data_IF_258296877879
#
_entry.id   IF_258296877879
#
_cell.length_a   1.000
_cell.length_b   1.000
_cell.length_c   1.000
_cell.angle_alpha   90.00
_cell.angle_beta   90.00
_cell.angle_gamma   90.00
#
_symmetry.space_group_name_H-M   'P 1'
#
loop_
_entity.id
_entity.type
_entity.pdbx_description
1 polymer ?
#
# COMPACT_ATOMS: atom_id res chain seq x y z
N UNK A 1 -14.52 16.33 10.59
CA UNK A 1 -14.69 14.97 9.78
C UNK A 1 -16.74 14.59 9.74
N UNK A 2 -17.01 14.39 8.64
CA UNK A 2 -18.59 14.62 8.13
C UNK A 2 -18.99 13.00 7.50
N UNK A 3 -19.56 12.35 8.16
CA UNK A 3 -19.75 11.15 7.57
C UNK A 3 -20.89 11.52 6.00
N UNK A 4 -20.72 12.73 5.60
CA UNK A 4 -22.12 13.31 4.49
C UNK A 4 -20.81 13.13 3.24
N UNK A 5 -19.67 13.11 3.73
CA UNK A 5 -18.63 12.99 2.48
C UNK A 5 -18.40 11.90 1.91
N UNK A 6 -19.15 10.44 2.68
CA UNK A 6 -18.97 9.09 2.08
C UNK A 6 -19.56 8.78 0.77
N UNK A 7 -20.67 9.78 0.73
CA UNK A 7 -21.52 9.57 -0.73
C UNK A 7 -20.72 10.75 -1.50
N UNK A 8 -20.02 11.74 -1.33
CA UNK A 8 -18.78 11.57 -2.86
C UNK A 8 -17.67 11.06 -3.21
N UNK A 9 -16.89 10.15 -2.00
CA UNK A 9 -15.89 10.07 -2.21
C UNK A 9 -16.12 8.22 -2.66
N UNK A 10 -17.28 7.43 -2.29
CA UNK A 10 -17.22 6.46 -2.84
C UNK A 10 -18.01 6.30 -3.98
N UNK A 11 -17.33 5.88 -4.97
CA UNK A 11 -17.84 5.27 -6.53
C UNK A 11 -18.72 4.23 -6.99
N UNK A 12 -18.85 3.67 -6.14
CA UNK A 12 -19.92 1.68 -5.91
C UNK A 12 -20.42 1.98 -4.16
N UNK A 13 -21.24 1.09 -4.83
CA UNK A 13 -21.78 0.32 -2.95
C UNK A 13 -20.69 -0.22 -1.95
N UNK A 14 -19.56 -0.93 -3.00
CA UNK A 14 -18.55 -1.37 -2.13
C UNK A 14 -17.57 -0.13 -1.10
N UNK A 15 -17.42 0.45 -1.83
CA UNK A 15 -16.75 1.89 -1.05
C UNK A 15 -17.50 2.62 -0.59
N UNK A 16 -18.61 2.91 -0.66
CA UNK A 16 -19.56 2.79 0.28
C UNK A 16 -19.90 2.61 1.88
N UNK A 17 -19.84 0.88 1.61
CA UNK A 17 -19.97 0.49 2.61
C UNK A 17 -18.32 -0.05 3.67
N UNK A 18 -17.79 0.32 2.97
CA UNK A 18 -16.25 -0.08 3.50
C UNK A 18 -15.97 1.15 4.29
N UNK A 19 -16.26 3.01 3.29
CA UNK A 19 -16.04 4.00 4.36
C UNK A 19 -16.94 4.30 5.19
N UNK A 20 -18.53 3.91 5.82
CA UNK A 20 -19.28 3.18 6.84
C UNK A 20 -18.26 2.96 7.43
N UNK A 21 -18.27 1.48 7.28
CA UNK A 21 -17.25 0.74 8.44
C UNK A 21 -15.99 0.79 8.84
N UNK A 22 -15.16 2.28 8.40
CA UNK A 22 -13.90 2.97 8.66
C UNK A 22 -14.84 3.87 9.65
N UNK A 23 -15.43 4.61 8.93
CA UNK A 23 -16.10 5.90 9.99
C UNK A 23 -16.40 5.41 11.17
N UNK A 24 -17.77 4.29 11.24
CA UNK A 24 -17.98 3.83 12.70
C UNK A 24 -17.34 3.23 13.49
N UNK A 25 -16.07 2.82 13.35
CA UNK A 25 -15.20 2.15 14.15
C UNK A 25 -14.13 3.34 14.83
N UNK A 26 -13.42 3.97 13.69
CA UNK A 26 -12.20 4.71 14.11
C UNK A 26 -12.99 6.39 14.85
N UNK A 27 -14.62 6.50 14.59
CA UNK A 27 -15.10 7.72 15.48
C UNK A 27 -15.46 6.83 16.70
N UNK A 28 -15.88 5.43 16.71
CA UNK A 28 -16.48 4.55 18.06
C UNK A 28 -14.52 4.79 19.17
N UNK A 29 -14.16 4.56 18.29
CA UNK A 29 -12.38 5.19 19.28
C UNK A 29 -12.33 6.51 19.95
N UNK A 30 -12.39 7.87 19.25
CA UNK A 30 -12.39 8.90 19.00
C UNK A 30 -13.58 9.53 20.50
N UNK A 31 -14.69 8.76 20.10
CA UNK A 31 -15.43 9.13 20.92
C UNK A 31 -15.82 8.59 22.74
N UNK A 32 -14.85 7.42 22.60
CA UNK A 32 -14.58 6.63 23.90
C UNK A 32 -13.20 7.10 24.63
N UNK A 33 -12.40 7.53 23.39
CA UNK A 33 -10.64 7.45 23.84
C UNK A 33 -10.20 6.50 24.06
N UNK A 34 -10.65 5.65 23.56
CA UNK A 34 -9.52 4.28 23.30
C UNK A 34 -9.04 4.15 21.90
N UNK A 35 -7.86 3.25 21.87
CA UNK A 35 -7.04 2.77 20.84
C UNK A 35 -8.62 2.56 19.92
N UNK A 36 -8.03 2.80 18.80
CA UNK A 36 -9.09 1.85 17.41
C UNK A 36 -8.57 1.43 16.03
N UNK A 37 -8.49 0.53 15.62
CA UNK A 37 -7.69 0.36 14.09
C UNK A 37 -8.68 -0.37 13.28
N UNK A 38 -8.07 -0.21 12.08
CA UNK A 38 -9.26 -0.65 10.41
C UNK A 38 -9.03 -1.78 10.31
N UNK A 39 -9.28 -3.05 9.75
CA UNK A 39 -8.50 -4.08 8.41
C UNK A 39 -7.52 -3.28 7.78
N UNK A 40 -6.76 -4.10 6.86
CA UNK A 40 -5.97 -3.99 6.34
C UNK A 40 -6.45 -3.28 5.04
N UNK A 41 -6.11 -1.85 4.53
CA UNK A 41 -6.63 -1.10 3.30
C UNK A 41 -5.74 -1.03 2.46
N UNK A 42 -5.89 -1.03 1.15
CA UNK A 42 -4.95 -1.00 -0.39
C UNK A 42 -4.77 0.24 -0.39
N UNK A 43 -3.64 0.43 -1.15
CA UNK A 43 -3.44 2.00 -1.33
C UNK A 43 -4.75 3.27 -1.84
N UNK A 44 -5.32 2.47 -2.41
CA UNK A 44 -7.06 3.28 -3.00
C UNK A 44 -7.69 3.46 -1.98
N UNK A 45 -8.17 2.20 -1.12
CA UNK A 45 -8.59 2.53 0.30
C UNK A 45 -8.47 3.52 1.63
N UNK A 46 -7.11 3.50 1.31
CA UNK A 46 -6.21 3.79 2.21
C UNK A 46 -6.74 5.60 2.05
N UNK A 47 -6.53 5.93 0.31
CA UNK A 47 -6.61 7.09 -0.08
C UNK A 47 -8.04 7.64 0.04
N UNK A 48 -8.95 6.81 -0.59
CA UNK A 48 -10.01 7.43 0.20
C UNK A 48 -10.51 7.57 1.43
N UNK A 49 -10.41 7.32 2.46
CA UNK A 49 -10.37 6.81 3.39
C UNK A 49 -9.52 8.45 4.31
N UNK A 50 -8.22 8.53 4.15
CA UNK A 50 -7.49 10.06 3.92
C UNK A 50 -8.73 11.49 3.78
N UNK A 51 -9.21 11.39 2.62
CA UNK A 51 -10.41 11.76 1.82
C UNK A 51 -11.08 12.05 3.09
N UNK A 52 -11.79 10.99 3.24
CA UNK A 52 -13.00 10.96 4.66
C UNK A 52 -12.51 11.50 5.84
N UNK A 53 -11.30 11.31 6.44
CA UNK A 53 -11.02 11.23 7.71
C UNK A 53 -10.19 12.91 7.61
N UNK A 54 -9.70 13.04 6.47
CA UNK A 54 -8.57 14.14 6.84
C UNK A 54 -7.26 13.92 7.18
N UNK A 55 -6.65 15.06 8.12
CA UNK A 55 -5.11 14.44 8.90
C UNK A 55 -5.60 14.77 10.40
N UNK A 56 -6.56 14.06 11.00
CA UNK A 56 -6.62 14.16 12.93
C UNK A 56 -5.64 14.09 13.22
N UNK A 57 -5.15 14.45 14.20
CA UNK A 57 -3.99 14.57 15.80
C UNK A 57 -4.69 12.86 15.99
N UNK A 58 -3.81 12.36 16.04
CA UNK A 58 -4.29 10.39 17.31
C UNK A 58 -4.17 9.89 15.84
N UNK A 59 -4.43 10.21 14.89
CA UNK A 59 -4.88 9.32 12.96
C UNK A 59 -3.62 8.57 12.61
N UNK A 60 -3.36 7.57 12.65
CA UNK A 60 -1.86 7.25 11.88
C UNK A 60 -2.22 6.01 11.03
N UNK A 61 -1.60 6.02 9.69
CA UNK A 61 -1.33 5.22 8.55
C UNK A 61 -0.32 3.80 8.94
N UNK A 62 -0.79 2.90 9.64
CA UNK A 62 0.48 2.26 9.99
C UNK A 62 0.02 0.61 9.52
N UNK A 63 1.21 0.25 8.87
CA UNK A 63 1.43 -1.38 8.28
C UNK A 63 2.29 -2.42 8.59
N UNK A 64 2.61 -2.01 9.89
CA UNK A 64 3.68 -2.46 10.28
C UNK A 64 5.36 -2.32 10.12
N UNK A 65 5.37 -1.64 9.15
CA UNK A 65 6.96 -1.38 9.03
C UNK A 65 6.48 0.38 7.71
N UNK A 66 7.33 0.97 7.88
CA UNK A 66 7.02 2.40 7.04
C UNK A 66 7.03 2.68 5.98
N UNK A 67 7.40 1.72 4.86
CA UNK A 67 7.17 1.40 3.25
C UNK A 67 5.62 0.66 3.28
N UNK A 68 5.06 0.41 4.17
CA UNK A 68 4.06 -0.78 3.50
C UNK A 68 3.39 0.03 3.05
N UNK A 69 2.25 -0.97 1.70
CA UNK A 69 1.87 -0.47 0.66
C UNK A 69 -0.01 -0.74 1.33
N UNK A 70 -0.10 -1.31 2.26
CA UNK A 70 -1.29 -2.24 2.91
C UNK A 70 -0.74 -1.50 4.74
N UNK A 71 -1.88 -0.77 4.68
CA UNK A 71 -1.77 -0.10 5.89
C UNK A 71 -3.37 0.35 6.23
N UNK A 72 -3.30 -0.19 7.45
CA UNK A 72 -4.46 0.11 8.44
C UNK A 72 -4.68 1.58 8.59
N UNK A 73 -5.84 1.99 8.98
CA UNK A 73 -5.64 3.63 9.97
C UNK A 73 -5.78 2.46 11.09
N UNK A 74 -5.21 3.49 12.69
CA UNK A 74 -4.98 3.33 13.64
C UNK A 74 -5.14 4.67 14.42
N UNK A 75 -6.11 4.83 15.34
CA UNK A 75 -6.33 6.30 16.14
C UNK A 75 -5.66 5.47 17.67
N UNK A 76 -4.79 6.46 17.90
CA UNK A 76 -4.51 6.39 19.29
C UNK A 76 -5.19 7.12 19.83
N UNK A 77 -5.56 7.64 21.27
CA UNK A 77 -6.00 8.89 22.19
C UNK A 77 -4.52 9.57 22.35
N UNK A 78 -4.32 10.93 23.06
CA UNK A 78 -3.84 11.73 23.64
C UNK A 78 -2.79 11.39 24.85
N UNK A 79 -3.10 9.96 25.18
CA UNK A 79 -2.42 8.93 26.61
C UNK A 79 -1.41 8.16 25.71
N UNK A 80 -1.44 7.88 24.87
CA UNK A 80 -0.38 7.31 23.64
C UNK A 80 0.19 7.92 22.77
N UNK A 81 1.44 7.77 22.43
CA UNK A 81 2.40 7.93 21.67
C UNK A 81 2.46 6.79 20.10
N UNK A 82 3.04 7.52 19.42
CA UNK A 82 3.54 6.09 18.15
C UNK A 82 4.39 5.57 18.33
N UNK A 83 4.76 4.76 19.45
CA UNK A 83 5.41 3.50 19.88
C UNK A 83 4.86 2.47 20.43
N UNK A 84 3.14 3.00 20.87
CA UNK A 84 2.49 2.00 20.96
C UNK A 84 1.74 1.05 19.81
N UNK A 85 2.53 1.66 18.46
CA UNK A 85 2.20 1.01 17.44
C UNK A 85 2.86 -0.69 17.34
N UNK A 86 4.21 -0.45 17.75
CA UNK A 86 5.09 -1.58 17.82
C UNK A 86 5.00 -2.88 19.13
N UNK A 87 4.60 -2.03 19.97
CA UNK A 87 4.46 -2.94 21.11
C UNK A 87 3.63 -3.96 21.15
N UNK A 88 3.69 -4.73 22.44
CA UNK A 88 2.78 -6.11 22.51
C UNK A 88 1.31 -5.57 22.25
N UNK A 89 0.50 -5.13 21.68
CA UNK A 89 -1.07 -4.52 21.42
C UNK A 89 -0.52 -3.94 19.87
N UNK A 90 0.19 -4.13 19.63
CA UNK A 90 0.18 -3.81 17.66
C UNK A 90 -1.05 -3.99 16.78
N UNK A 91 -1.26 -3.11 16.37
CA UNK A 91 -2.78 -3.20 15.39
C UNK A 91 -2.86 -4.55 14.62
N UNK A 92 -1.53 -4.64 14.22
CA UNK A 92 -0.69 -6.00 13.78
C UNK A 92 0.24 -6.42 13.89
N UNK A 93 0.74 -8.01 13.30
CA UNK A 93 1.59 -8.38 13.75
C UNK A 93 2.34 -8.99 12.24
N UNK A 94 3.59 -9.61 12.47
CA UNK A 94 4.47 -10.16 11.78
C UNK A 94 4.95 -11.95 11.56
N UNK A 95 4.15 -12.33 10.71
CA UNK A 95 4.62 -13.99 10.55
C UNK A 95 5.30 -14.38 9.69
N UNK A 96 6.75 -15.12 10.15
CA UNK A 96 7.77 -15.08 9.05
C UNK A 96 7.30 -16.85 9.17
N UNK A 97 7.19 -17.44 7.62
CA UNK A 97 6.86 -18.44 7.09
C UNK A 97 8.42 -19.15 6.24
N UNK A 98 9.01 -19.67 7.23
CA UNK A 98 10.08 -20.45 6.75
C UNK A 98 9.94 -21.91 5.80
N UNK A 99 10.83 -22.07 4.61
CA UNK A 99 10.42 -23.11 3.56
C UNK A 99 11.87 -23.35 3.41
N UNK A 100 11.89 -24.93 2.25
CA UNK A 100 13.03 -25.18 1.98
C UNK A 100 13.88 -24.20 0.72
N UNK A 101 15.19 -23.97 0.99
CA UNK A 101 15.93 -22.87 -0.15
C UNK A 101 15.79 -23.88 -1.41
N UNK A 102 15.46 -24.64 -1.79
CA UNK A 102 15.29 -25.39 -3.09
C UNK A 102 13.83 -25.23 -3.79
N UNK A 103 12.73 -24.14 -3.08
CA UNK A 103 11.58 -23.99 -3.38
C UNK A 103 11.75 -22.36 -4.15
N UNK A 104 11.31 -22.23 -4.82
CA UNK A 104 10.75 -20.92 -5.15
C UNK A 104 9.31 -20.63 -5.19
N UNK A 105 9.09 -19.93 -4.19
CA UNK A 105 8.06 -19.40 -4.13
C UNK A 105 7.71 -17.86 -4.52
N UNK A 106 6.55 -17.16 -5.03
CA UNK A 106 6.23 -16.00 -5.30
C UNK A 106 5.18 -15.22 -4.36
N UNK A 107 5.05 -14.14 -4.25
CA UNK A 107 3.80 -13.13 -3.54
C UNK A 107 2.31 -14.15 -4.16
N UNK A 108 2.25 -14.46 -5.39
CA UNK A 108 0.94 -15.36 -5.51
C UNK A 108 0.62 -16.53 -5.09
N UNK A 109 1.72 -17.38 -4.57
CA UNK A 109 1.87 -18.33 -3.90
C UNK A 109 1.54 -18.32 -2.84
N UNK A 110 1.59 -17.49 -2.00
CA UNK A 110 1.49 -16.98 -0.76
C UNK A 110 -0.15 -16.45 -0.75
N UNK A 111 -0.42 -15.23 -1.55
CA UNK A 111 -1.67 -14.98 -1.53
C UNK A 111 -2.82 -16.49 -2.05
N UNK A 112 -2.33 -16.73 -2.63
CA UNK A 112 -3.04 -17.79 -3.45
C UNK A 112 -3.44 -18.64 -2.20
N UNK A 113 -2.73 -19.34 -1.39
CA UNK A 113 -2.75 -19.89 -0.30
C UNK A 113 -3.24 -19.87 0.47
N UNK A 114 -3.51 -18.39 0.94
CA UNK A 114 -3.96 -17.90 2.01
C UNK A 114 -5.18 -17.52 1.83
N UNK A 115 -5.90 -16.96 0.83
CA UNK A 115 -6.98 -16.83 0.40
C UNK A 115 -8.02 -18.19 0.16
N UNK A 116 -7.02 -19.71 -0.23
CA UNK A 116 -7.42 -20.64 -0.55
C UNK A 116 -8.20 -21.49 1.28
N UNK A 117 -7.24 -20.90 2.08
CA UNK A 117 -7.25 -21.14 3.57
C UNK A 117 -8.72 -20.31 3.87
N UNK A 118 -9.32 -19.23 3.49
CA UNK A 118 -10.09 -18.93 3.70
C UNK A 118 -9.84 -18.15 4.90
N UNK A 119 -8.60 -17.23 4.45
CA UNK A 119 -8.30 -16.19 5.16
C UNK A 119 -8.62 -14.38 4.47
N UNK A 120 -9.28 -13.98 4.90
CA UNK A 120 -10.17 -12.39 4.30
C UNK A 120 -8.74 -11.96 3.84
N UNK A 121 -8.49 -10.85 2.87
CA UNK A 121 -7.49 -10.39 1.90
C UNK A 121 -7.49 -8.49 2.84
N UNK A 122 -8.69 -8.62 3.84
CA UNK A 122 -8.61 -7.17 4.52
C UNK A 122 -7.79 -7.62 5.78
N UNK A 123 -7.21 -8.83 6.51
CA UNK A 123 -6.45 -9.44 7.45
C UNK A 123 -5.74 -9.29 7.41
N UNK A 124 -5.17 -9.11 6.11
CA UNK A 124 -3.31 -9.59 5.49
C UNK A 124 -3.11 -8.20 4.90
N UNK A 125 -1.83 -7.76 5.34
CA UNK A 125 -0.99 -6.40 4.76
C UNK A 125 -0.27 -7.25 3.97
N UNK A 126 1.50 -6.93 4.03
CA UNK A 126 2.01 -6.79 2.65
C UNK A 126 2.58 -8.18 3.27
N UNK A 127 3.01 -9.05 1.72
CA UNK A 127 3.67 -10.07 1.39
C UNK A 127 5.01 -9.72 0.97
N UNK A 128 6.31 -10.41 2.16
CA UNK A 128 7.83 -9.68 1.90
C UNK A 128 8.42 -11.36 1.49
N UNK A 129 8.32 -11.85 0.53
CA UNK A 129 8.85 -12.97 -0.24
C UNK A 129 10.28 -12.78 -0.51
N UNK A 130 11.37 -13.52 0.88
CA UNK A 130 12.32 -13.70 0.53
C UNK A 130 12.80 -15.04 -0.34
N UNK A 131 14.30 -15.45 -0.16
CA UNK A 131 14.81 -16.44 -0.44
C UNK A 131 14.56 -18.02 -0.19
N UNK A 132 14.34 -17.95 1.64
CA UNK A 132 14.49 -19.08 2.19
C UNK A 132 13.07 -18.53 3.26
N UNK A 133 12.56 -17.73 3.23
CA UNK A 133 11.04 -17.21 4.34
C UNK A 133 10.47 -16.21 3.32
N UNK A 134 8.92 -15.79 4.01
CA UNK A 134 7.98 -15.12 3.18
C UNK A 134 7.83 -14.19 5.02
N UNK A 135 8.48 -13.02 5.19
CA UNK A 135 7.48 -12.09 5.66
C UNK A 135 5.87 -11.62 5.89
N UNK A 136 5.26 -11.34 6.83
CA UNK A 136 3.60 -11.43 6.02
C UNK A 136 3.00 -10.74 7.23
N UNK A 137 2.61 -9.67 7.41
CA UNK A 137 1.69 -9.03 8.00
C UNK A 137 0.09 -9.39 8.15
N UNK A 138 -0.03 -9.53 9.25
CA UNK A 138 -1.66 -9.62 9.93
C UNK A 138 -2.07 -9.36 11.14
N UNK A 139 -3.44 -8.75 11.31
CA UNK A 139 -4.39 -8.43 11.93
C UNK A 139 -4.11 -9.47 13.36
N UNK A 140 -4.08 -9.00 14.26
CA UNK A 140 -3.55 -10.16 15.98
C UNK A 140 -4.65 -11.20 15.53
N UNK A 141 -6.45 -10.84 15.50
CA UNK A 141 -7.46 -11.97 15.73
C UNK A 141 -7.04 -13.38 15.08
N UNK A 142 -6.26 -13.01 13.41
CA UNK A 142 -5.92 -14.20 12.87
C UNK A 142 -5.06 -14.88 12.69
N UNK A 143 -4.25 -14.84 14.00
CA UNK A 143 -2.91 -15.04 14.07
C UNK A 143 -3.46 -16.53 14.23
N UNK A 144 -3.51 -17.00 15.26
CA UNK A 144 -4.18 -18.56 15.85
C UNK A 144 -4.93 -19.23 14.84
N UNK A 145 -5.59 -18.75 13.78
CA UNK A 145 -6.15 -19.23 12.68
C UNK A 145 -4.55 -19.77 11.82
N UNK A 146 -3.84 -18.59 11.33
CA UNK A 146 -3.20 -19.18 10.31
C UNK A 146 -1.80 -19.87 10.90
N UNK A 147 -1.33 -19.93 12.32
CA UNK A 147 -0.74 -21.12 12.55
C UNK A 147 -1.00 -22.42 12.64
N UNK A 148 -2.33 -22.51 13.02
CA UNK A 148 -2.87 -23.85 12.75
C UNK A 148 -3.07 -24.68 11.08
N UNK A 149 -3.49 -23.78 10.50
CA UNK A 149 -4.00 -23.84 8.91
C UNK A 149 -3.32 -23.24 8.04
N UNK A 150 -2.22 -22.78 8.22
CA UNK A 150 -1.94 -22.40 6.60
C UNK A 150 -0.22 -22.77 7.15
N UNK A 151 -0.62 -24.27 6.40
CA UNK A 151 1.08 -25.44 6.26
C UNK A 151 1.71 -25.15 5.27
N UNK A 152 1.05 -24.86 3.69
CA UNK A 152 2.15 -24.85 2.78
C UNK A 152 1.16 -24.01 1.85
N UNK A 153 2.50 -23.20 0.76
CA UNK A 153 2.27 -22.66 0.08
C UNK A 153 2.81 -22.80 -1.31
N UNK A 154 1.74 -22.84 -2.38
CA UNK A 154 2.32 -23.98 -3.79
C UNK A 154 2.28 -25.46 -3.25
N UNK A 155 3.63 -25.94 -3.66
CA UNK A 155 4.23 -27.08 -3.34
C UNK A 155 4.75 -27.32 -1.64
N UNK A 156 5.51 -25.81 -1.21
CA UNK A 156 6.21 -25.84 -0.06
C UNK A 156 5.96 -26.12 0.62
N UNK A 157 6.39 -27.01 1.88
CA UNK A 157 5.76 -26.86 3.30
C UNK A 157 6.20 -25.76 3.91
N UNK A 158 5.60 -24.96 4.88
CA UNK A 158 5.75 -23.83 5.74
C UNK A 158 6.21 -24.57 6.73
N UNK A 159 7.21 -23.87 7.71
CA UNK A 159 7.20 -23.34 9.17
C UNK A 159 7.08 -21.84 9.76
N UNK A 160 5.61 -21.86 10.28
CA UNK A 160 5.35 -20.64 10.56
C UNK A 160 5.77 -20.14 12.49
N UNK A 161 6.06 -19.27 12.10
CA UNK A 161 6.33 -18.41 13.76
C UNK A 161 5.86 -16.96 13.63
N UNK A 162 5.74 -16.24 14.69
CA UNK A 162 5.34 -14.85 14.77
C UNK A 162 6.37 -14.43 15.20
N UNK A 163 6.90 -13.03 14.46
CA UNK A 163 8.44 -12.38 14.81
C UNK A 163 8.19 -10.85 15.50
N UNK A 164 9.12 -10.44 15.97
CA UNK A 164 8.91 -8.81 16.48
C UNK A 164 8.96 -8.02 14.92
N UNK A 165 8.20 -7.08 14.92
CA UNK A 165 7.91 -6.37 13.82
C UNK A 165 9.01 -5.49 13.29
N UNK A 166 10.15 -5.45 14.07
CA UNK A 166 11.24 -4.75 14.06
C UNK A 166 12.76 -5.75 13.02
N UNK A 167 12.28 -7.19 13.63
CA UNK A 167 12.73 -8.54 12.28
C UNK A 167 12.26 -8.69 11.52
N UNK A 168 11.38 -7.88 10.46
CA UNK A 168 10.74 -8.78 9.80
C UNK A 168 11.52 -8.12 8.62
N UNK A 169 12.18 -8.42 7.42
CA UNK A 169 13.16 -8.71 6.22
C UNK A 169 11.96 -8.29 4.88
N UNK A 170 12.33 -6.94 5.03
CA UNK A 170 11.12 -5.93 3.59
C UNK A 170 12.34 -6.30 2.37
N UNK A 171 12.13 -6.99 1.61
CA UNK A 171 12.92 -7.20 0.24
C UNK A 171 12.81 -5.73 -0.41
N UNK A 172 14.05 -5.02 -0.40
CA UNK A 172 14.40 -3.77 -1.70
C UNK A 172 13.53 -4.07 -2.96
N UNK A 173 13.05 -3.43 -3.31
CA UNK A 173 12.04 -3.74 -4.73
C UNK A 173 13.63 -3.21 -5.71
N UNK A 174 13.36 -3.78 -6.57
CA UNK A 174 14.65 -3.52 -7.38
C UNK A 174 13.70 -2.76 -8.26
N UNK A 175 14.38 -1.77 -8.57
CA UNK A 175 14.24 -0.33 -8.95
C UNK A 175 15.21 -0.01 -10.51
N UNK A 176 15.13 0.56 -11.25
CA UNK A 176 15.51 1.28 -12.38
C UNK A 176 15.88 2.66 -12.47
N UNK A 177 16.66 3.46 -11.90
CA UNK A 177 16.70 4.81 -11.80
C UNK A 177 16.97 5.60 -13.30
N UNK A 178 15.95 6.50 -13.88
CA UNK A 178 15.67 7.03 -15.01
C UNK A 178 15.56 8.08 -14.36
N UNK A 179 16.70 9.07 -14.84
CA UNK A 179 17.21 10.52 -14.93
C UNK A 179 16.35 11.24 -16.13
N UNK A 180 15.76 12.42 -16.20
CA UNK A 180 15.27 12.78 -17.08
C UNK A 180 14.49 14.72 -17.16
N UNK A 181 14.70 15.22 -18.41
CA UNK A 181 13.99 16.77 -18.00
C UNK A 181 12.83 16.48 -18.65
N UNK A 182 11.94 17.61 -18.03
CA UNK A 182 10.39 17.59 -18.71
C UNK A 182 10.16 19.17 -18.22
N UNK A 183 9.16 19.48 -19.62
CA UNK A 183 8.69 20.66 -19.52
C UNK A 183 7.73 21.11 -18.54
N UNK A 184 7.20 20.31 -17.17
CA UNK A 184 5.87 20.09 -16.88
C UNK A 184 5.62 18.73 -16.21
N UNK A 185 5.60 18.43 -15.02
CA UNK A 185 5.38 17.16 -14.00
C UNK A 185 3.64 16.81 -14.31
N UNK A 186 3.40 16.76 -15.74
CA UNK A 186 2.02 15.92 -15.96
C UNK A 186 2.45 14.63 -15.84
N UNK A 187 1.10 14.06 -15.60
CA UNK A 187 0.83 12.61 -15.35
C UNK A 187 1.53 11.95 -17.28
N UNK A 188 0.84 12.63 -18.18
CA UNK A 188 1.37 11.63 -19.55
C UNK A 188 3.09 11.74 -19.47
N UNK A 189 3.53 13.28 -19.07
CA UNK A 189 4.98 13.61 -19.10
C UNK A 189 5.83 12.67 -18.24
N UNK A 190 5.37 12.12 -16.99
CA UNK A 190 5.86 11.22 -16.05
C UNK A 190 6.05 9.81 -16.77
N UNK A 191 4.95 9.21 -17.07
CA UNK A 191 4.89 7.67 -17.94
C UNK A 191 5.64 8.13 -19.12
N UNK A 192 5.28 8.86 -20.12
CA UNK A 192 6.29 8.89 -20.98
C UNK A 192 8.06 8.78 -20.78
N UNK A 193 8.30 9.07 -19.85
CA UNK A 193 9.72 9.12 -19.46
C UNK A 193 9.84 7.61 -18.89
N UNK A 194 9.11 7.95 -17.83
CA UNK A 194 9.63 6.80 -16.71
C UNK A 194 9.35 5.07 -17.40
N UNK A 195 8.55 5.09 -18.69
CA UNK A 195 8.18 3.43 -19.48
C UNK A 195 8.92 3.69 -20.83
N UNK A 196 9.97 5.14 -21.10
CA UNK A 196 10.25 5.11 -22.32
C UNK A 196 9.47 4.92 -23.60
N UNK A 197 7.63 5.69 -23.23
CA UNK A 197 6.88 5.30 -24.53
C UNK A 197 6.86 6.81 -24.86
N UNK A 198 6.38 7.14 -26.72
CA UNK A 198 5.61 8.00 -26.95
C UNK A 198 4.82 8.44 -25.62
N UNK A 199 4.92 9.96 -26.22
CA UNK A 199 3.47 10.98 -24.90
C UNK A 199 2.20 10.72 -25.11
N UNK A 200 2.11 10.45 -26.98
CA UNK A 200 0.84 10.14 -27.37
C UNK A 200 0.05 8.88 -26.85
N UNK A 201 1.22 7.69 -26.47
CA UNK A 201 0.98 6.42 -26.29
C UNK A 201 0.70 6.88 -24.62
N UNK A 202 1.32 7.73 -23.80
CA UNK A 202 1.27 7.52 -22.32
C UNK A 202 -0.30 8.57 -21.92
N UNK A 203 -0.92 9.17 -22.60
CA UNK A 203 -1.45 9.97 -22.87
C UNK A 203 -3.10 8.91 -22.95
N UNK A 204 -3.19 8.37 -24.01
CA UNK A 204 -3.73 7.24 -24.66
C UNK A 204 -3.99 5.84 -22.96
N UNK A 205 -3.07 5.52 -22.46
CA UNK A 205 -3.17 4.85 -21.32
C UNK A 205 -3.96 5.56 -20.15
N UNK A 206 -3.96 7.02 -20.44
CA UNK A 206 -4.43 7.50 -18.89
C UNK A 206 -5.46 7.61 -19.33
N UNK A 207 -6.17 8.37 -20.45
CA UNK A 207 -7.58 8.28 -21.18
C UNK A 207 -7.92 7.10 -21.42
N UNK A 208 -7.76 5.90 -21.37
CA UNK A 208 -8.06 4.65 -21.41
C UNK A 208 -8.68 4.08 -19.64
N UNK A 209 -7.94 4.94 -18.95
CA UNK A 209 -8.55 4.19 -17.43
C UNK A 209 -7.14 3.45 -17.17
N UNK A 210 -5.99 2.72 -17.52
CA UNK A 210 -5.44 2.32 -17.25
C UNK A 210 -4.41 2.75 -16.24
N UNK A 211 -4.39 4.25 -16.34
CA UNK A 211 -3.39 4.45 -14.87
C UNK A 211 -4.11 5.08 -13.66
N UNK A 212 -3.06 4.68 -12.71
CA UNK A 212 -3.39 5.20 -11.14
C UNK A 212 -2.44 6.21 -10.61
N UNK A 213 -2.91 7.15 -10.01
CA UNK A 213 -1.99 7.94 -9.04
C UNK A 213 -2.14 7.09 -7.33
N UNK A 214 -0.95 6.72 -6.54
CA UNK A 214 -1.10 6.23 -5.87
C UNK A 214 -2.65 5.79 -5.14
N UNK A 215 -2.89 4.48 -6.12
CA UNK A 215 -3.95 3.35 -6.65
C UNK A 215 -5.09 3.93 -6.59
N UNK A 216 -5.29 5.51 -7.09
CA UNK A 216 -6.49 6.18 -7.72
C UNK A 216 -6.35 6.08 -9.27
N UNK A 217 -7.77 5.71 -9.95
CA UNK A 217 -7.60 6.37 -11.00
C UNK A 217 -7.29 6.98 -11.82
N UNK A 218 -6.97 7.84 -12.70
CA UNK A 218 -6.74 8.96 -13.06
C UNK A 218 -6.89 8.53 -14.81
N UNK A 219 -8.18 9.72 -15.26
CA UNK A 219 -8.12 9.56 -16.83
C UNK A 219 -7.49 10.89 -17.27
N UNK A 220 -6.98 11.75 -16.56
CA UNK A 220 -6.40 13.49 -16.87
C UNK A 220 -5.06 13.20 -17.12
N UNK A 221 -4.94 12.95 -18.81
CA UNK A 221 -2.97 13.46 -18.85
C UNK A 221 -2.51 14.41 -18.45
N UNK A 222 -3.27 15.57 -18.28
CA UNK A 222 -2.46 16.63 -17.76
C UNK A 222 -2.35 16.90 -16.04
N UNK A 223 -2.85 15.98 -15.22
CA UNK A 223 -2.94 15.91 -13.73
C UNK A 223 -1.52 15.96 -13.83
N UNK A 224 -1.49 16.92 -12.74
CA UNK A 224 -0.37 17.47 -12.36
C UNK A 224 0.60 16.17 -10.88
N UNK A 225 1.71 15.65 -11.00
CA UNK A 225 2.25 14.69 -10.46
C UNK A 225 3.22 15.23 -9.32
N UNK A 226 3.54 15.05 -7.89
CA UNK A 226 4.39 15.78 -7.19
C UNK A 226 5.49 14.29 -7.22
N UNK A 227 6.61 14.89 -6.54
CA UNK A 227 7.73 14.00 -5.59
C UNK A 227 6.88 13.09 -4.84
N UNK A 228 7.52 11.77 -5.02
CA UNK A 228 6.93 10.68 -3.79
C UNK A 228 5.82 9.97 -4.70
N UNK A 229 4.80 10.46 -5.26
CA UNK A 229 3.91 10.01 -6.48
C UNK A 229 4.31 8.23 -6.63
N UNK A 230 3.34 7.87 -6.60
CA UNK A 230 3.45 5.87 -7.18
C UNK A 230 2.45 6.18 -8.37
N UNK A 231 3.32 6.25 -9.73
CA UNK A 231 2.11 5.95 -10.60
C UNK A 231 1.86 4.07 -11.31
N UNK A 232 1.02 3.51 -11.59
CA UNK A 232 0.81 1.91 -11.87
C UNK A 232 -0.13 2.63 -13.28
N UNK A 233 0.58 1.69 -14.08
CA UNK A 233 0.17 1.63 -15.29
C UNK A 233 -0.15 0.16 -15.64
N UNK A 234 -1.48 0.15 -16.09
CA UNK A 234 -2.01 -1.54 -16.51
C UNK A 234 -1.16 -1.90 -17.90
N UNK A 235 -0.22 -2.88 -17.60
CA UNK A 235 0.34 -3.63 -18.73
C UNK A 235 1.89 -3.00 -19.09
N UNK A 236 2.27 -1.76 -17.98
CA UNK A 236 3.69 -1.41 -17.89
C UNK A 236 4.27 -1.59 -16.63
N UNK A 237 3.89 -1.71 -15.72
CA UNK A 237 4.12 -1.84 -14.34
C UNK A 237 3.68 -0.40 -13.11
N UNK A 238 4.40 -0.05 -12.67
CA UNK A 238 4.77 0.96 -11.60
C UNK A 238 6.22 1.72 -11.81
N UNK A 239 5.81 2.91 -11.55
CA UNK A 239 6.81 4.34 -11.37
C UNK A 239 6.72 4.63 -10.37
N UNK A 240 8.16 5.83 -9.79
CA UNK A 240 7.96 6.64 -8.79
C UNK A 240 8.56 7.81 -8.92
N UNK A 241 7.74 8.98 -9.21
CA UNK A 241 8.51 10.38 -9.41
C UNK A 241 9.72 10.62 -7.78
N UNK A 242 10.74 9.53 -8.12
CA UNK A 242 11.16 10.13 -6.63
C UNK A 242 11.76 10.95 -6.00
N UNK A 243 12.39 11.89 -7.22
CA UNK A 243 13.25 13.21 -6.53
C UNK A 243 12.30 14.73 -8.06
N UNK A 244 12.60 15.38 -7.55
CA UNK A 244 11.89 16.57 -8.24
C UNK A 244 12.90 17.79 -8.06
N UNK A 245 14.25 17.66 -8.88
CA UNK A 245 15.64 18.62 -9.00
C UNK A 245 15.20 19.75 -9.34
N UNK A 246 15.58 20.92 -9.10
CA UNK A 246 15.54 22.47 -9.89
C UNK A 246 15.66 22.57 -11.25
N UNK A 247 15.48 23.68 -11.80
CA UNK A 247 15.23 23.95 -13.30
C UNK A 247 16.92 24.09 -13.96
N UNK A 248 16.90 23.83 -15.49
CA UNK A 248 17.96 23.63 -15.86
C UNK A 248 18.03 24.79 -16.43
N UNK A 249 19.17 25.01 -17.67
CA UNK A 249 19.19 26.12 -18.10
C UNK A 249 18.41 26.49 -19.17
N UNK A 250 17.68 25.76 -19.68
CA UNK A 250 16.72 25.48 -20.59
C UNK A 250 15.35 25.36 -20.02
N UNK A 251 15.28 26.08 -18.66
CA UNK A 251 13.85 26.10 -18.01
C UNK A 251 13.15 24.60 -17.89
N UNK A 252 13.86 23.46 -18.02
CA UNK A 252 13.29 22.30 -17.95
C UNK A 252 13.59 21.82 -16.73
N UNK A 253 12.52 20.74 -16.27
CA UNK A 253 12.31 20.24 -14.35
C UNK A 253 13.13 18.75 -14.83
N UNK A 254 14.30 19.14 -13.62
CA UNK A 254 15.57 17.92 -13.81
C UNK A 254 14.31 16.78 -12.48
N UNK A 255 14.16 15.52 -13.16
CA UNK A 255 13.40 14.63 -12.35
C UNK A 255 14.69 13.29 -12.20
N UNK A 256 14.02 12.75 -10.88
CA UNK A 256 14.45 11.25 -11.17
C UNK A 256 13.50 10.18 -10.86
N UNK A 257 13.25 9.24 -11.92
CA UNK A 257 12.01 8.44 -11.68
C UNK A 257 12.56 6.52 -11.53
N UNK A 258 11.81 6.12 -10.61
CA UNK A 258 12.22 5.03 -9.89
C UNK A 258 11.14 3.99 -10.82
N UNK A 259 11.58 3.15 -11.72
CA UNK A 259 10.68 2.22 -12.32
C UNK A 259 11.25 0.83 -11.69
N UNK A 260 10.26 0.29 -11.51
CA UNK A 260 10.15 -1.07 -10.26
C UNK A 260 9.75 -2.03 -11.50
N UNK A 261 10.58 -3.40 -11.20
CA UNK A 261 11.52 -4.33 -12.53
C UNK A 261 10.62 -5.28 -11.86
#
# INVERSE_FOLDING_TARGET
MDRNNIEKIARNPEDRLLLAKLWDKINAGIRKNIPANTCFLSPRELEMARFLFGEPEGLYAFGGYGEAERKMLVYLPEYLDEYALYEEDAPCVCLRAEFYQGDTLSHRDFLGALMGAGIGRETVGDICVGKEHCDFFVTQEIVPYILQNFLSAGRAKLHLRQIPLAEAEIPQPEVKEIKDTMASLRLDSVISSGFRIGRSLAAQYVTSGKAAIDGLPCEKPDKAVAEGMKISVRGLGKIKLHTVNGRTKKDRISVVIHRYI
#
